data_IF_143194247648
#
_entry.id   IF_143194247648
#
_cell.length_a   1.000
_cell.length_b   1.000
_cell.length_c   1.000
_cell.angle_alpha   90.00
_cell.angle_beta   90.00
_cell.angle_gamma   90.00
#
_symmetry.space_group_name_H-M   'P 1'
#
loop_
_entity.id
_entity.type
_entity.pdbx_description
1 polymer ?
#
# COMPACT_ATOMS: atom_id res chain seq x y z
N UNK A 1 8.55 24.03 9.62
CA UNK A 1 8.43 23.39 8.40
C UNK A 1 7.46 24.48 7.28
N UNK A 2 8.51 24.86 6.02
CA UNK A 2 7.66 25.99 4.99
C UNK A 2 6.93 25.16 4.34
N UNK A 3 5.53 25.19 3.88
CA UNK A 3 4.62 24.49 3.34
C UNK A 3 4.78 25.36 1.68
N UNK A 4 5.36 23.84 0.93
CA UNK A 4 5.33 24.49 -0.43
C UNK A 4 3.84 25.23 -1.21
N UNK A 5 3.08 25.30 -0.79
CA UNK A 5 2.08 25.98 -1.39
C UNK A 5 1.59 27.36 -0.63
N UNK A 6 1.14 27.55 0.36
CA UNK A 6 0.72 28.73 0.93
C UNK A 6 2.06 29.50 1.46
N UNK A 7 3.33 28.85 1.47
CA UNK A 7 4.63 29.25 2.15
C UNK A 7 4.68 29.76 3.44
N UNK A 8 3.87 29.40 4.56
CA UNK A 8 3.66 29.63 5.93
C UNK A 8 4.48 28.40 6.29
N UNK A 9 4.69 28.86 7.54
CA UNK A 9 5.44 28.07 8.79
C UNK A 9 4.35 27.19 9.18
N UNK A 10 4.26 25.94 8.87
CA UNK A 10 3.42 24.62 9.74
C UNK A 10 3.89 23.39 10.23
N UNK A 11 3.26 23.04 11.11
CA UNK A 11 3.35 21.59 10.90
C UNK A 11 3.02 20.57 9.72
N UNK A 12 3.99 19.88 9.24
CA UNK A 12 3.50 19.39 7.51
C UNK A 12 4.66 17.92 7.70
N UNK A 13 4.17 16.98 7.38
CA UNK A 13 5.37 15.69 6.74
C UNK A 13 6.09 16.41 5.76
N UNK A 14 7.48 16.21 5.68
CA UNK A 14 8.49 16.51 5.26
C UNK A 14 8.39 15.91 3.15
N UNK A 15 8.48 14.51 3.87
CA UNK A 15 7.89 14.21 2.59
C UNK A 15 7.27 14.39 1.48
N UNK A 16 5.77 15.17 2.05
CA UNK A 16 4.41 15.24 1.38
C UNK A 16 5.01 17.41 0.75
N UNK A 17 5.93 18.02 1.79
CA UNK A 17 5.93 19.31 1.85
C UNK A 17 5.01 20.23 1.65
N UNK A 18 3.66 19.80 1.98
CA UNK A 18 2.35 20.40 1.89
C UNK A 18 1.59 20.03 2.88
N UNK A 19 1.29 21.30 3.58
CA UNK A 19 0.04 21.01 5.18
C UNK A 19 -1.16 20.51 4.78
N UNK A 20 -1.25 20.29 5.85
CA UNK A 20 -3.02 19.95 6.13
C UNK A 20 -4.04 21.15 5.18
N UNK A 21 -4.23 22.19 5.77
CA UNK A 21 -5.13 23.04 5.28
C UNK A 21 -4.90 23.15 3.87
N UNK A 22 -4.21 23.42 3.11
CA UNK A 22 -3.36 23.54 1.69
C UNK A 22 -4.24 21.80 0.61
N UNK A 23 -4.11 20.83 1.17
CA UNK A 23 -4.64 19.41 1.03
C UNK A 23 -6.05 19.54 0.81
N UNK A 24 -6.76 20.10 2.06
CA UNK A 24 -8.35 20.49 2.20
C UNK A 24 -9.09 21.49 1.62
N UNK A 25 -8.02 22.59 1.03
CA UNK A 25 -8.64 23.86 0.72
C UNK A 25 -8.07 24.11 -0.67
N UNK A 26 -7.01 23.78 -0.64
CA UNK A 26 -6.51 23.95 -2.14
C UNK A 26 -5.55 22.46 -3.48
N UNK A 27 -6.88 21.53 -3.06
CA UNK A 27 -6.77 20.35 -3.40
C UNK A 27 -6.14 20.42 -5.24
N UNK A 28 -6.30 21.10 -5.79
CA UNK A 28 -5.53 21.21 -7.39
C UNK A 28 -4.23 21.23 -7.29
N UNK A 29 -3.87 22.53 -6.38
CA UNK A 29 -2.35 22.51 -6.20
C UNK A 29 -1.35 21.56 -5.62
N UNK A 30 -2.16 20.88 -4.69
CA UNK A 30 -1.70 19.91 -3.60
C UNK A 30 -1.54 18.41 -4.28
N UNK A 31 -2.57 18.21 -4.97
CA UNK A 31 -2.74 16.88 -5.78
C UNK A 31 -1.34 16.09 -6.21
N UNK A 32 -1.03 17.04 -6.73
CA UNK A 32 0.45 16.95 -7.19
C UNK A 32 1.75 16.33 -6.67
N UNK A 33 1.65 17.32 -5.88
CA UNK A 33 3.00 16.48 -4.33
C UNK A 33 2.52 15.19 -3.76
N UNK A 34 0.84 15.18 -3.60
CA UNK A 34 0.33 13.87 -2.81
C UNK A 34 0.74 12.72 -3.62
N UNK A 35 0.46 12.79 -5.22
CA UNK A 35 0.71 11.56 -5.88
C UNK A 35 1.96 11.02 -6.42
N UNK A 36 2.77 12.34 -6.61
CA UNK A 36 5.01 12.14 -6.37
C UNK A 36 5.38 11.43 -5.10
N UNK A 37 4.46 11.69 -3.99
CA UNK A 37 4.82 11.09 -2.79
C UNK A 37 4.65 9.76 -2.71
N UNK A 38 3.16 9.18 -2.92
CA UNK A 38 2.66 7.69 -3.03
C UNK A 38 3.72 7.09 -4.18
N UNK A 39 3.60 7.77 -5.36
CA UNK A 39 4.23 6.89 -6.55
C UNK A 39 5.97 6.53 -6.36
N UNK A 40 6.46 7.67 -5.49
CA UNK A 40 8.07 7.29 -5.08
C UNK A 40 7.61 6.07 -3.95
N UNK A 41 7.25 6.39 -2.96
CA UNK A 41 6.78 5.28 -1.79
C UNK A 41 6.76 3.80 -2.47
N UNK A 42 6.03 3.52 -3.49
CA UNK A 42 5.52 2.48 -4.08
C UNK A 42 7.16 1.81 -4.62
N UNK A 43 7.79 2.99 -5.36
CA UNK A 43 8.74 2.88 -7.06
C UNK A 43 9.51 2.32 -5.73
N UNK A 44 10.07 2.46 -4.49
CA UNK A 44 11.06 1.84 -3.74
C UNK A 44 10.80 0.34 -3.23
N UNK A 45 10.00 -0.04 -3.04
CA UNK A 45 9.42 -1.46 -3.21
C UNK A 45 9.11 -2.45 -4.95
N UNK A 46 9.51 -1.91 -5.89
CA UNK A 46 9.40 -2.32 -6.99
C UNK A 46 7.48 -2.50 -7.21
N UNK A 47 7.12 -2.00 -6.43
CA UNK A 47 5.72 -1.89 -7.16
C UNK A 47 5.07 -0.92 -7.84
N UNK A 48 3.92 -1.30 -8.34
CA UNK A 48 3.37 -0.11 -9.77
C UNK A 48 2.87 0.99 -9.06
N UNK A 49 3.62 2.32 -9.82
CA UNK A 49 3.72 3.21 -8.96
C UNK A 49 1.98 4.58 -8.75
N UNK A 50 1.23 3.34 -9.91
CA UNK A 50 -0.18 3.51 -9.98
C UNK A 50 -0.70 2.49 -10.29
N UNK A 51 -2.09 2.81 -10.34
CA UNK A 51 -2.94 1.83 -10.67
C UNK A 51 -2.95 1.56 -11.75
N UNK A 52 -2.89 0.84 -12.53
CA UNK A 52 -2.87 -0.08 -14.14
C UNK A 52 -3.78 0.33 -14.24
N UNK A 53 -4.36 1.45 -15.56
CA UNK A 53 -5.37 2.06 -16.38
C UNK A 53 -4.80 1.38 -17.51
N UNK A 54 -4.23 -0.22 -18.29
CA UNK A 54 -3.81 -0.08 -19.72
C UNK A 54 -4.72 -0.54 -20.18
N UNK A 55 -5.29 0.16 -21.74
CA UNK A 55 -6.58 0.42 -22.68
C UNK A 55 -6.60 -1.42 -22.85
N UNK A 56 -5.46 -2.22 -23.35
CA UNK A 56 -6.07 -3.53 -24.11
C UNK A 56 -5.61 -4.50 -22.35
N UNK A 57 -5.73 -4.03 -21.13
CA UNK A 57 -5.46 -4.83 -20.06
C UNK A 57 -6.54 -5.40 -19.41
N UNK A 58 -6.49 -6.69 -18.80
CA UNK A 58 -7.74 -7.63 -18.22
C UNK A 58 -8.14 -6.80 -17.12
N UNK A 59 -9.42 -6.50 -16.88
CA UNK A 59 -9.72 -5.96 -16.09
C UNK A 59 -9.88 -6.58 -14.87
N UNK A 60 -9.58 -6.40 -13.66
CA UNK A 60 -9.81 -6.91 -11.86
C UNK A 60 -10.17 -6.23 -10.98
N UNK A 61 -11.30 -7.37 -10.76
CA UNK A 61 -12.46 -6.67 -9.93
C UNK A 61 -12.87 -6.89 -8.26
N UNK A 62 -11.57 -7.17 -7.84
CA UNK A 62 -11.05 -7.74 -6.70
C UNK A 62 -11.48 -6.85 -5.75
N UNK A 63 -11.21 -5.51 -5.93
CA UNK A 63 -10.82 -4.30 -4.81
C UNK A 63 -11.39 -2.34 -5.93
N UNK A 64 -10.95 -1.98 -4.67
CA UNK A 64 -12.13 -0.69 -5.46
C UNK A 64 -11.01 -0.04 -6.41
N UNK A 65 -9.56 -0.53 -6.56
CA UNK A 65 -8.62 -0.02 -7.68
C UNK A 65 -8.83 -0.14 -8.90
N UNK A 66 -9.84 -1.88 -9.21
CA UNK A 66 -10.27 -1.87 -10.91
C UNK A 66 -9.38 -1.45 -11.33
N UNK A 67 -8.18 -2.60 -11.37
CA UNK A 67 -7.37 -2.28 -12.57
C UNK A 67 -7.45 -2.67 -13.88
N UNK A 68 -7.00 -2.18 -14.93
CA UNK A 68 -6.72 -2.48 -15.77
C UNK A 68 -5.67 -3.18 -16.16
N UNK A 69 -4.98 -4.02 -16.06
CA UNK A 69 -3.63 -4.95 -16.27
C UNK A 69 -2.83 -5.54 -17.44
N UNK A 70 -2.00 -4.76 -18.15
CA UNK A 70 -2.00 -4.82 -19.59
C UNK A 70 -0.94 -6.38 -19.37
N UNK A 71 -0.24 -6.28 -20.61
CA UNK A 71 -0.07 -7.84 -20.72
C UNK A 71 1.88 -7.82 -20.25
N UNK A 72 2.31 -8.86 -19.17
CA UNK A 72 3.25 -8.62 -18.45
C UNK A 72 3.13 -7.55 -16.87
N UNK A 73 2.06 -6.74 -17.03
CA UNK A 73 2.28 -5.85 -15.86
C UNK A 73 1.71 -6.77 -14.35
N UNK A 74 1.99 -5.89 -13.36
CA UNK A 74 1.29 -6.45 -12.02
C UNK A 74 -0.01 -5.33 -11.78
N UNK A 75 -0.67 -6.14 -10.95
CA UNK A 75 -1.95 -4.90 -10.57
C UNK A 75 -1.07 -4.33 -9.70
N UNK A 76 -1.71 -3.48 -8.85
CA UNK A 76 -1.70 -2.52 -7.83
C UNK A 76 -1.79 -2.95 -6.72
N UNK A 77 -2.12 -4.15 -6.07
CA UNK A 77 -1.47 -4.96 -4.68
C UNK A 77 0.04 -5.94 -5.11
N UNK A 78 0.42 -5.93 -6.60
CA UNK A 78 1.74 -6.85 -6.05
C UNK A 78 1.47 -8.47 -6.40
N UNK A 79 -0.24 -8.90 -6.40
CA UNK A 79 -0.51 -10.23 -6.53
C UNK A 79 -1.06 -10.51 -7.87
N UNK A 80 -1.17 -9.84 -8.17
CA UNK A 80 -1.39 -10.50 -9.80
C UNK A 80 -0.97 -9.93 -10.72
N UNK A 81 -0.66 -10.66 -11.54
CA UNK A 81 0.44 -9.98 -13.02
C UNK A 81 -0.56 -10.65 -14.55
N UNK A 82 -0.74 -10.33 -15.07
CA UNK A 82 -1.32 -10.69 -16.63
C UNK A 82 0.04 -11.38 -17.23
N UNK A 83 -0.35 -13.03 -17.38
CA UNK A 83 0.30 -13.30 -17.86
C UNK A 83 0.19 -14.09 -18.81
N UNK A 84 0.62 -13.67 -20.32
CA UNK A 84 0.02 -14.20 -21.89
C UNK A 84 -1.24 -13.98 -21.87
N UNK A 85 -1.99 -13.30 -21.29
CA UNK A 85 -3.17 -12.27 -21.51
C UNK A 85 -3.89 -13.23 -20.78
N UNK A 86 -3.48 -13.84 -19.43
CA UNK A 86 -4.27 -14.55 -18.29
C UNK A 86 -4.04 -13.94 -17.36
N UNK A 87 -4.77 -13.54 -16.11
CA UNK A 87 -4.58 -12.96 -15.07
C UNK A 87 -3.99 -14.23 -13.71
N UNK A 88 -2.89 -14.12 -13.63
CA UNK A 88 -2.55 -15.22 -12.50
C UNK A 88 -2.70 -14.30 -11.35
N UNK A 89 -3.04 -15.10 -10.34
CA UNK A 89 -2.91 -15.30 -8.39
C UNK A 89 -2.01 -15.59 -8.37
N UNK A 90 -0.69 -15.24 -6.98
CA UNK A 90 0.40 -15.64 -6.50
C UNK A 90 -0.35 -16.53 -4.99
N UNK A 91 -1.32 -15.83 -4.87
CA UNK A 91 -2.32 -16.72 -3.73
C UNK A 91 -3.36 -17.32 -4.17
N UNK A 92 -3.90 -18.36 -3.27
CA UNK A 92 -4.79 -19.13 -3.41
C UNK A 92 -5.76 -19.35 -1.98
N UNK A 93 -6.96 -20.56 -2.14
CA UNK A 93 -7.06 -20.59 -0.78
C UNK A 93 -6.63 -21.57 0.05
N UNK A 94 -5.33 -22.40 -0.58
CA UNK A 94 -4.28 -22.82 -0.08
C UNK A 94 -2.89 -22.64 0.27
N UNK A 95 -2.89 -21.04 -0.27
CA UNK A 95 -1.47 -20.46 -0.54
C UNK A 95 -1.73 -18.70 -0.35
N UNK A 96 -1.48 -18.37 1.07
CA UNK A 96 -0.89 -17.41 1.68
C UNK A 96 0.24 -16.74 1.48
N UNK A 97 0.60 -15.40 1.15
CA UNK A 97 1.86 -14.73 1.79
C UNK A 97 1.32 -14.43 3.02
N UNK A 98 1.83 -14.11 4.29
CA UNK A 98 1.39 -13.79 5.46
C UNK A 98 3.12 -13.07 5.75
N UNK A 99 2.56 -12.42 6.76
CA UNK A 99 3.79 -12.09 7.86
C UNK A 99 2.48 -11.91 9.19
N UNK A 100 3.42 -12.32 10.41
CA UNK A 100 2.89 -11.89 11.72
C UNK A 100 3.90 -11.19 12.54
N UNK A 101 3.29 -10.52 13.60
CA UNK A 101 4.06 -10.06 14.52
C UNK A 101 3.17 -10.24 16.29
N UNK A 102 3.82 -9.82 17.26
CA UNK A 102 3.45 -9.72 18.14
C UNK A 102 3.37 -8.25 19.04
N UNK A 103 2.10 -7.66 18.45
CA UNK A 103 1.43 -6.28 18.44
C UNK A 103 1.48 -5.74 20.15
N UNK A 104 2.12 -4.79 20.90
CA UNK A 104 1.64 -4.56 21.48
C UNK A 104 0.55 -4.03 21.99
N UNK A 105 -0.16 -4.30 23.32
CA UNK A 105 -1.89 -3.37 23.82
C UNK A 105 -1.59 -1.92 24.09
N UNK A 106 -1.60 -1.11 23.50
CA UNK A 106 -3.30 -0.92 23.03
C UNK A 106 -3.43 -0.60 21.19
N UNK A 107 -2.21 -0.92 20.58
CA UNK A 107 -1.95 -0.48 19.25
C UNK A 107 -3.44 -0.99 18.25
N UNK A 108 -3.39 -2.12 18.25
CA UNK A 108 -4.38 -2.54 17.19
C UNK A 108 -5.85 -3.48 17.78
N UNK A 109 -6.15 -3.67 19.23
CA UNK A 109 -6.89 -4.25 19.87
C UNK A 109 -7.55 -3.30 20.39
N UNK A 110 -8.70 -2.45 19.84
CA UNK A 110 -9.30 -1.56 20.43
C UNK A 110 -8.79 -1.50 21.93
N UNK A 111 -8.99 -0.72 22.90
CA UNK A 111 -9.25 -0.75 24.45
C UNK A 111 -10.86 -1.03 24.48
N UNK A 112 -11.15 -1.71 24.57
CA UNK A 112 -12.51 -1.82 24.08
C UNK A 112 -12.96 -2.92 25.22
N UNK A 113 -14.03 -2.52 26.46
CA UNK A 113 -14.36 -3.23 27.19
C UNK A 113 -15.02 -4.62 27.28
N UNK A 114 -14.67 -5.29 26.12
CA UNK A 114 -14.56 -6.49 25.82
C UNK A 114 -13.66 -7.16 25.71
N UNK A 115 -12.60 -6.66 25.54
CA UNK A 115 -10.89 -7.13 25.20
C UNK A 115 -10.86 -7.21 26.73
N UNK A 116 -10.43 -8.04 27.33
CA UNK A 116 -9.54 -8.49 28.94
C UNK A 116 -8.21 -8.11 28.72
N UNK A 117 -7.56 -7.39 26.91
CA UNK A 117 -6.32 -8.12 26.94
C UNK A 117 -5.39 -6.51 28.00
N UNK A 118 -4.53 -6.43 28.45
CA UNK A 118 -3.90 -5.82 29.54
C UNK A 118 -2.54 -5.12 28.84
N UNK A 119 -2.39 -4.06 29.30
CA UNK A 119 -1.36 -3.65 29.46
C UNK A 119 0.48 -4.32 29.36
N UNK A 120 1.52 -4.19 28.26
CA UNK A 120 2.06 -5.04 28.23
C UNK A 120 1.56 -6.87 27.29
N UNK A 121 0.70 -6.85 27.16
CA UNK A 121 0.40 -8.28 26.83
C UNK A 121 0.16 -7.67 25.11
N UNK A 122 -0.04 -8.83 23.97
CA UNK A 122 0.69 -9.27 22.81
C UNK A 122 -0.53 -9.41 21.90
N UNK A 123 -1.08 -8.95 20.92
CA UNK A 123 -1.65 -9.42 20.23
C UNK A 123 -0.82 -10.41 19.38
N UNK A 124 -1.51 -11.62 18.79
CA UNK A 124 -0.95 -12.41 17.37
C UNK A 124 -1.42 -11.53 16.17
N UNK A 125 -1.01 -10.56 15.38
CA UNK A 125 -1.58 -9.62 14.67
C UNK A 125 -0.96 -10.70 12.92
N UNK A 126 -1.71 -11.18 12.23
CA UNK A 126 -1.93 -11.78 10.87
C UNK A 126 -1.88 -10.64 9.81
N UNK A 127 -1.03 -10.06 8.90
CA UNK A 127 -1.12 -9.37 7.80
C UNK A 127 -0.92 -10.35 6.57
N UNK A 128 -1.77 -10.15 5.93
CA UNK A 128 -1.64 -10.58 4.16
C UNK A 128 -0.18 -9.96 3.87
N UNK A 129 0.02 -10.69 2.98
CA UNK A 129 1.25 -9.56 2.34
C UNK A 129 1.10 -9.14 1.07
N UNK A 130 -0.19 -8.37 1.00
CA UNK A 130 -0.34 -7.31 0.31
C UNK A 130 -1.34 -6.38 0.69
N UNK A 131 -1.49 -5.04 0.54
CA UNK A 131 -2.65 -4.32 0.36
C UNK A 131 -2.86 -3.76 -0.49
N UNK A 132 -4.55 -3.10 -0.85
CA UNK A 132 -5.12 -2.78 -1.61
C UNK A 132 -4.91 -0.98 -1.50
N UNK A 133 -4.44 -0.69 -0.14
CA UNK A 133 -4.20 0.92 -0.23
C UNK A 133 -2.45 0.86 0.08
N UNK A 134 -2.56 2.62 -0.01
CA UNK A 134 -0.99 2.72 0.07
C UNK A 134 -0.58 4.11 0.85
N UNK A 135 -0.93 3.84 2.10
CA UNK A 135 -0.52 4.35 3.37
C UNK A 135 0.63 5.01 3.91
N UNK A 136 0.76 6.16 3.60
CA UNK A 136 2.29 6.90 3.55
C UNK A 136 2.96 7.01 4.80
N UNK A 137 2.15 6.52 6.04
CA UNK A 137 1.97 6.08 7.33
C UNK A 137 2.06 4.88 7.91
N UNK A 138 2.39 4.17 7.00
CA UNK A 138 1.57 2.42 7.44
C UNK A 138 2.10 2.03 8.58
N UNK A 139 1.62 1.13 9.67
CA UNK A 139 2.09 0.70 10.28
C UNK A 139 2.54 -0.74 10.60
N UNK A 140 1.80 -1.31 8.95
CA UNK A 140 2.03 -2.34 8.66
C UNK A 140 3.40 -2.70 7.72
N UNK A 141 4.16 -1.61 7.35
CA UNK A 141 4.60 -1.19 6.15
C UNK A 141 5.75 -2.14 5.99
N UNK A 142 6.58 -3.05 6.58
CA UNK A 142 7.30 -4.51 6.94
C UNK A 142 6.88 -5.52 5.93
N UNK A 143 5.86 -5.52 5.59
CA UNK A 143 5.01 -6.15 4.01
C UNK A 143 5.69 -6.27 2.85
N UNK A 144 5.90 -4.98 2.91
CA UNK A 144 6.26 -4.14 1.48
C UNK A 144 8.01 -4.78 1.31
N UNK A 145 8.56 -5.19 2.40
CA UNK A 145 10.23 -5.73 2.36
C UNK A 145 10.06 -7.38 1.74
N UNK A 146 8.79 -7.60 2.58
CA UNK A 146 8.97 -9.38 2.17
C UNK A 146 7.97 -9.60 0.79
N UNK A 147 7.26 -8.86 0.55
CA UNK A 147 6.58 -8.37 -0.84
C UNK A 147 7.56 -8.96 -1.67
N UNK A 148 8.45 -8.00 -1.78
CA UNK A 148 9.89 -7.79 -2.79
C UNK A 148 10.72 -9.12 -3.19
N UNK A 149 11.00 -9.79 -2.27
CA UNK A 149 11.57 -11.28 -2.69
C UNK A 149 10.56 -11.98 -3.52
N UNK A 150 9.73 -12.34 -2.81
CA UNK A 150 8.35 -13.09 -3.29
C UNK A 150 7.96 -12.79 -5.24
N UNK A 151 7.88 -11.38 -5.31
CA UNK A 151 7.27 -10.66 -6.75
C UNK A 151 9.32 -10.90 -7.36
N UNK A 152 10.17 -11.04 -6.94
CA UNK A 152 11.34 -11.25 -7.76
C UNK A 152 11.95 -12.61 -8.27
N UNK A 153 11.49 -13.57 -7.45
CA UNK A 153 11.09 -14.95 -7.60
C UNK A 153 10.10 -15.43 -8.17
N UNK A 154 8.80 -14.65 -8.95
CA UNK A 154 7.84 -14.89 -9.33
C UNK A 154 8.35 -14.32 -10.75
N UNK A 155 9.01 -13.15 -10.90
CA UNK A 155 9.85 -13.03 -12.30
C UNK A 155 10.97 -13.56 -13.07
N UNK A 156 11.24 -13.78 -12.29
CA UNK A 156 12.02 -15.19 -12.23
C UNK A 156 11.85 -16.28 -13.04
N UNK A 157 10.55 -17.09 -12.96
CA UNK A 157 10.25 -18.39 -13.82
C UNK A 157 9.98 -18.50 -15.16
N UNK A 158 10.08 -16.96 -15.85
CA UNK A 158 10.17 -16.69 -17.39
C UNK A 158 11.40 -17.18 -18.11
#
# INVERSE_FOLDING_TARGET
>A
MICKICKKEKTLAKFLGVCKDCILERWEEAKSFIEIAHQKSRKEFSLSEKVPKSKLGIKCNLCSNECQIGKGEFGFCGLRKNENGKLISFVSKDKAILEYYYDPIPTNCVDAPWCNAKEREYNLAVFMGACNFNCLFCQNWHFLDKLNPVLSQLKRQD
#
